data_IF_110660673841
#
_entry.id   IF_110660673841
#
_cell.length_a   1.000
_cell.length_b   1.000
_cell.length_c   1.000
_cell.angle_alpha   90.00
_cell.angle_beta   90.00
_cell.angle_gamma   90.00
#
_symmetry.space_group_name_H-M   'P 1'
#
loop_
_entity.id
_entity.type
_entity.pdbx_description
1 polymer ?
#
# COMPACT_ATOMS: atom_id res chain seq x y z
N UNK A 1 -39.99 -45.44 -43.56
CA UNK A 1 -38.47 -45.88 -42.34
C UNK A 1 -37.95 -45.61 -43.49
N UNK A 2 -36.65 -44.86 -42.44
CA UNK A 2 -35.31 -45.27 -42.55
C UNK A 2 -34.91 -44.37 -41.71
N UNK A 3 -34.16 -45.05 -40.83
CA UNK A 3 -33.39 -44.33 -39.33
C UNK A 3 -31.64 -43.73 -40.06
N UNK A 4 -31.56 -42.58 -40.03
CA UNK A 4 -29.89 -42.46 -40.06
C UNK A 4 -29.21 -42.11 -38.26
N UNK A 5 -28.89 -43.21 -38.23
CA UNK A 5 -27.84 -43.41 -36.82
C UNK A 5 -26.48 -42.28 -36.83
N UNK A 6 -25.66 -41.57 -36.02
CA UNK A 6 -24.47 -41.68 -35.63
C UNK A 6 -24.44 -40.33 -35.34
N UNK A 7 -23.67 -39.65 -34.32
CA UNK A 7 -22.57 -39.63 -33.68
C UNK A 7 -21.99 -38.44 -33.74
N UNK A 8 -21.65 -37.56 -32.74
CA UNK A 8 -21.17 -37.59 -31.33
C UNK A 8 -20.40 -36.05 -30.98
N UNK A 9 -19.99 -36.46 -30.14
CA UNK A 9 -18.76 -34.93 -29.65
C UNK A 9 -19.38 -34.35 -28.51
N UNK A 10 -19.73 -35.03 -27.36
CA UNK A 10 -19.80 -34.03 -25.77
C UNK A 10 -18.08 -33.42 -26.08
N UNK A 11 -18.82 -31.95 -25.72
CA UNK A 11 -17.44 -31.28 -25.69
C UNK A 11 -17.87 -30.37 -24.07
N UNK A 12 -16.84 -31.21 -23.00
CA UNK A 12 -16.99 -30.29 -21.56
C UNK A 12 -16.23 -28.95 -21.83
N UNK A 13 -16.37 -27.87 -21.71
CA UNK A 13 -16.21 -26.31 -22.26
C UNK A 13 -15.99 -26.18 -20.23
N UNK A 14 -14.75 -26.93 -20.22
CA UNK A 14 -13.93 -26.20 -18.67
C UNK A 14 -13.70 -25.07 -18.60
N UNK A 15 -14.66 -24.03 -18.12
CA UNK A 15 -14.43 -22.97 -17.32
C UNK A 15 -12.95 -22.96 -16.18
N UNK A 16 -11.93 -22.46 -17.35
CA UNK A 16 -10.49 -22.36 -16.22
C UNK A 16 -10.91 -21.09 -15.60
N UNK A 17 -11.71 -21.13 -14.10
CA UNK A 17 -11.27 -19.97 -13.54
C UNK A 17 -9.41 -19.69 -12.97
N UNK A 18 -9.06 -18.87 -13.79
CA UNK A 18 -8.14 -17.75 -13.29
C UNK A 18 -7.97 -17.20 -12.48
N UNK A 19 -7.63 -17.74 -11.21
CA UNK A 19 -7.50 -17.04 -9.96
C UNK A 19 -6.10 -16.34 -10.42
N UNK A 20 -6.41 -15.15 -10.69
CA UNK A 20 -5.76 -13.85 -10.86
C UNK A 20 -5.11 -13.60 -9.41
N UNK A 21 -4.50 -14.47 -8.24
CA UNK A 21 -3.45 -13.83 -7.61
C UNK A 21 -2.37 -13.22 -8.22
N UNK A 22 -3.50 -12.00 -7.46
CA UNK A 22 -2.37 -10.69 -7.63
C UNK A 22 -0.84 -10.78 -6.79
N UNK A 23 -0.50 -10.92 -7.20
CA UNK A 23 1.01 -11.48 -6.42
C UNK A 23 1.12 -9.68 -5.97
N UNK A 24 1.48 -10.19 -4.50
CA UNK A 24 1.93 -9.20 -3.46
C UNK A 24 3.15 -8.78 -3.75
N UNK A 25 3.50 -7.28 -4.29
CA UNK A 25 4.52 -7.12 -5.06
C UNK A 25 5.68 -7.49 -3.74
N UNK A 26 6.63 -8.37 -4.35
CA UNK A 26 8.29 -8.30 -3.73
C UNK A 26 8.50 -7.20 -3.09
N UNK A 27 8.95 -7.57 -1.88
CA UNK A 27 9.10 -5.94 -1.23
C UNK A 27 10.82 -5.44 -1.26
N UNK A 28 10.12 -4.88 -2.48
CA UNK A 28 11.38 -3.93 -2.79
C UNK A 28 12.17 -2.92 -1.77
N UNK A 29 12.99 -2.36 -1.47
CA UNK A 29 13.13 -1.23 -0.79
C UNK A 29 12.97 0.00 -1.72
N UNK A 30 12.14 1.16 -1.18
CA UNK A 30 12.08 2.57 -1.68
C UNK A 30 12.43 3.91 -1.31
N UNK A 31 12.60 4.59 -2.04
CA UNK A 31 13.53 5.70 -1.27
C UNK A 31 12.65 6.84 -0.88
N UNK A 32 13.16 7.14 0.30
CA UNK A 32 12.26 8.29 1.12
C UNK A 32 11.74 9.83 -0.03
N UNK A 33 12.49 9.72 -0.93
CA UNK A 33 12.12 10.76 -1.90
C UNK A 33 10.68 10.27 -2.93
N UNK A 34 10.60 8.68 -2.63
CA UNK A 34 9.66 8.36 -3.63
C UNK A 34 8.69 8.36 -2.73
N UNK A 35 8.36 8.78 -1.61
CA UNK A 35 7.13 8.96 -0.90
C UNK A 35 6.47 9.98 -1.16
N UNK A 36 5.36 9.69 -1.53
CA UNK A 36 3.83 10.84 -1.80
C UNK A 36 3.52 10.93 -1.01
N UNK A 37 2.19 11.69 -1.31
CA UNK A 37 0.92 12.12 -0.53
C UNK A 37 0.74 11.24 1.15
N UNK A 38 0.36 12.25 1.64
CA UNK A 38 1.04 11.42 3.15
C UNK A 38 -0.74 12.13 3.86
N UNK A 39 -1.21 11.40 4.74
CA UNK A 39 -2.36 11.61 4.85
C UNK A 39 -2.45 11.08 6.31
N UNK A 40 -2.58 11.52 7.65
CA UNK A 40 -3.33 11.57 8.56
C UNK A 40 -4.86 11.57 8.96
N UNK A 41 -5.46 10.07 9.23
CA UNK A 41 -6.75 9.93 9.03
C UNK A 41 -7.31 10.24 10.62
N UNK A 42 -6.80 10.32 11.61
CA UNK A 42 -7.02 10.81 12.92
C UNK A 42 -5.66 10.95 13.72
N UNK A 43 -5.52 10.58 15.27
CA UNK A 43 -4.21 11.08 15.69
C UNK A 43 -3.18 9.44 16.10
N UNK A 44 -3.57 8.18 15.32
CA UNK A 44 -3.05 7.28 15.26
C UNK A 44 -3.04 6.72 13.77
N UNK A 45 -3.88 6.82 13.02
CA UNK A 45 -3.79 6.55 11.99
C UNK A 45 -3.58 6.83 10.84
N UNK A 46 -2.50 6.47 10.27
CA UNK A 46 -1.95 7.30 9.50
C UNK A 46 -1.77 6.59 7.64
N UNK A 47 -1.89 7.00 6.62
CA UNK A 47 -1.54 6.84 5.38
C UNK A 47 -0.77 7.20 4.65
N UNK A 48 0.09 6.54 3.55
CA UNK A 48 1.05 7.14 2.63
C UNK A 48 1.29 5.92 1.44
N UNK A 49 1.53 6.93 0.60
CA UNK A 49 1.77 6.39 -0.92
C UNK A 49 3.45 6.63 -1.13
N UNK A 50 3.49 5.28 -1.82
CA UNK A 50 5.14 5.51 -2.67
C UNK A 50 4.70 5.55 -4.15
N UNK A 51 5.70 6.93 -4.72
CA UNK A 51 5.67 6.61 -5.85
C UNK A 51 6.65 6.56 -7.10
N UNK A 52 6.43 5.52 -7.88
CA UNK A 52 7.52 5.95 -9.21
C UNK A 52 7.78 7.02 -9.38
N UNK A 53 8.65 7.46 -8.89
CA UNK A 53 9.40 9.35 -9.25
C UNK A 53 9.39 9.28 -10.72
N UNK A 54 9.95 8.68 -11.86
CA UNK A 54 10.17 8.76 -13.33
C UNK A 54 8.41 8.38 -14.25
N UNK A 55 7.77 7.89 -13.34
CA UNK A 55 6.27 7.61 -14.02
C UNK A 55 5.44 8.14 -12.86
N UNK A 56 5.37 8.98 -12.40
CA UNK A 56 4.80 9.58 -11.29
C UNK A 56 3.15 8.68 -10.78
N UNK A 57 3.51 7.74 -10.90
CA UNK A 57 1.90 6.59 -10.42
C UNK A 57 2.31 6.21 -8.83
N UNK A 58 1.48 5.69 -8.28
CA UNK A 58 1.88 5.07 -7.03
C UNK A 58 2.29 3.77 -7.35
N UNK A 59 2.94 3.27 -6.38
CA UNK A 59 3.76 1.69 -6.42
C UNK A 59 3.23 0.87 -5.64
N UNK A 60 3.12 1.24 -4.60
CA UNK A 60 2.76 1.15 -3.19
C UNK A 60 2.13 1.74 -2.16
N UNK A 61 1.18 1.60 -1.16
CA UNK A 61 0.46 2.19 -0.28
C UNK A 61 0.64 1.59 1.07
N UNK A 62 0.56 2.10 2.44
CA UNK A 62 1.06 1.68 3.51
C UNK A 62 -0.15 2.81 4.51
N UNK A 63 -0.40 1.61 5.26
CA UNK A 63 -1.30 2.01 6.76
C UNK A 63 -0.51 1.85 8.04
N UNK A 64 -0.24 2.74 8.44
CA UNK A 64 0.66 2.86 9.68
C UNK A 64 -0.41 2.89 10.95
N UNK A 65 -0.14 2.77 12.39
CA UNK A 65 -0.80 3.03 13.28
C UNK A 65 0.62 3.19 14.18
N UNK A 66 0.51 4.42 14.93
CA UNK A 66 1.04 4.50 16.08
C UNK A 66 1.02 4.73 17.50
N UNK A 67 1.99 4.11 18.60
CA UNK A 67 1.94 3.91 19.78
C UNK A 67 1.37 5.38 20.55
N UNK A 68 0.10 5.74 20.62
CA UNK A 68 -0.53 7.08 21.23
C UNK A 68 -0.69 7.79 19.52
N UNK A 69 -1.51 9.07 20.30
CA UNK A 69 -1.34 10.17 19.04
C UNK A 69 0.03 10.74 18.75
N UNK A 70 -0.03 10.50 17.76
CA UNK A 70 0.94 11.00 16.82
C UNK A 70 0.80 12.77 16.07
N UNK A 71 -0.35 12.92 15.64
CA UNK A 71 -1.15 13.88 15.01
C UNK A 71 -2.21 14.37 15.90
N UNK A 72 -2.05 16.09 15.94
CA UNK A 72 -3.02 16.40 16.83
C UNK A 72 -3.92 16.95 16.18
N UNK A 73 -5.44 16.31 16.92
CA UNK A 73 -7.09 16.85 15.97
C UNK A 73 -7.49 15.58 15.35
N UNK A 74 -8.38 15.56 15.22
CA UNK A 74 -9.73 14.28 14.92
C UNK A 74 -9.91 14.56 13.64
N UNK A 75 -9.53 15.48 12.83
CA UNK A 75 -9.48 15.51 11.53
C UNK A 75 -8.96 15.32 10.55
N UNK A 76 -9.16 14.55 9.22
CA UNK A 76 -7.88 14.39 8.78
C UNK A 76 -7.49 15.36 7.87
N UNK A 77 -5.93 15.23 7.55
CA UNK A 77 -5.15 15.85 6.81
C UNK A 77 -4.00 15.39 6.76
N UNK A 78 -4.00 16.66 4.96
CA UNK A 78 -2.65 15.79 4.17
C UNK A 78 -1.78 16.82 4.12
N UNK A 79 -0.35 15.92 4.72
CA UNK A 79 0.80 15.87 4.84
C UNK A 79 0.96 16.73 6.40
N UNK A 80 0.45 15.80 6.61
CA UNK A 80 0.60 16.01 8.44
C UNK A 80 1.90 15.49 9.06
N UNK A 81 2.45 14.65 8.54
CA UNK A 81 3.64 14.03 8.91
C UNK A 81 4.94 14.17 7.66
N UNK A 82 6.08 13.51 8.69
CA UNK A 82 7.26 13.25 7.88
C UNK A 82 7.49 11.73 8.14
N UNK A 83 7.69 10.71 6.87
CA UNK A 83 8.56 9.58 6.76
C UNK A 83 10.13 9.86 6.84
N UNK A 84 10.24 9.28 7.10
CA UNK A 84 12.07 9.27 7.44
C UNK A 84 12.51 7.81 7.32
N UNK A 85 13.74 7.83 6.96
CA UNK A 85 14.62 6.25 7.43
C UNK A 85 15.04 5.80 8.55
N UNK A 86 14.89 5.16 9.29
CA UNK A 86 15.49 4.46 10.88
C UNK A 86 16.95 4.45 10.59
N UNK A 87 17.69 3.97 9.14
CA UNK A 87 19.04 3.23 8.82
C UNK A 87 20.02 4.46 9.22
N UNK A 88 20.31 4.73 9.90
CA UNK A 88 21.76 5.88 10.12
C UNK A 88 23.12 5.25 9.58
N UNK A 89 23.18 4.73 8.33
CA UNK A 89 23.94 4.35 7.42
C UNK A 89 24.63 5.35 6.49
N UNK A 90 25.40 5.68 6.27
CA UNK A 90 25.92 7.11 5.32
C UNK A 90 26.05 6.77 3.75
N UNK A 91 25.86 5.28 3.76
CA UNK A 91 25.43 4.70 2.03
C UNK A 91 24.34 4.99 1.55
N UNK A 92 23.16 4.37 2.31
CA UNK A 92 21.93 4.27 2.25
C UNK A 92 20.98 4.70 2.92
N UNK A 93 20.90 6.43 3.56
CA UNK A 93 20.04 7.04 4.47
C UNK A 93 19.27 7.45 4.21
N UNK A 94 18.61 7.05 2.82
CA UNK A 94 17.52 7.27 2.41
C UNK A 94 16.40 6.01 1.91
N UNK A 95 16.95 5.10 1.91
CA UNK A 95 15.96 3.96 1.38
C UNK A 95 14.96 2.84 2.85
N UNK A 96 14.18 2.55 2.67
CA UNK A 96 13.17 1.59 3.76
C UNK A 96 13.08 0.71 2.78
N UNK A 97 13.65 -0.79 3.59
CA UNK A 97 13.59 -1.53 3.17
C UNK A 97 12.53 -2.61 3.70
N UNK A 98 12.25 -2.82 4.84
CA UNK A 98 11.31 -2.77 5.89
C UNK A 98 10.45 -1.84 6.94
N UNK A 99 9.59 -2.34 7.40
CA UNK A 99 8.70 -1.71 8.33
C UNK A 99 9.52 -0.93 9.33
N UNK A 100 10.58 -1.79 9.95
CA UNK A 100 11.09 -1.43 11.18
C UNK A 100 12.86 -0.87 10.57
N UNK A 101 12.96 -0.24 9.55
CA UNK A 101 13.17 0.67 8.93
C UNK A 101 12.42 2.49 8.63
N UNK A 102 11.39 2.34 9.26
CA UNK A 102 10.25 3.72 8.70
C UNK A 102 10.28 4.39 10.35
N UNK A 103 10.84 5.41 10.08
CA UNK A 103 10.58 7.05 11.48
C UNK A 103 9.10 7.62 10.86
N UNK A 104 8.40 8.10 11.71
CA UNK A 104 7.37 8.71 11.81
C UNK A 104 7.30 10.43 12.58
N UNK A 105 7.74 11.24 12.02
CA UNK A 105 7.63 12.56 12.37
C UNK A 105 6.75 13.40 12.18
N UNK A 106 6.01 14.19 12.99
CA UNK A 106 5.37 15.45 12.92
C UNK A 106 5.45 16.50 13.61
N UNK A 107 4.90 17.35 14.85
CA UNK A 107 5.17 18.01 15.29
C UNK A 107 6.48 17.00 16.59
N UNK A 108 6.18 16.03 17.12
CA UNK A 108 6.61 15.32 17.85
C UNK A 108 7.18 13.84 17.02
N UNK A 109 8.32 13.12 17.59
CA UNK A 109 8.54 11.57 17.36
C UNK A 109 7.21 10.70 17.28
N UNK A 110 7.36 9.94 16.36
CA UNK A 110 5.66 8.96 16.27
C UNK A 110 6.38 7.59 16.52
N UNK A 111 6.39 7.03 17.55
CA UNK A 111 7.00 5.76 17.42
C UNK A 111 5.56 4.79 16.46
N UNK A 112 6.06 3.77 15.68
CA UNK A 112 4.62 3.14 14.98
C UNK A 112 4.98 2.18 15.95
N UNK A 113 3.50 1.45 15.74
CA UNK A 113 2.86 0.41 16.17
C UNK A 113 2.82 -0.78 15.27
N UNK A 114 2.04 -0.37 14.06
CA UNK A 114 2.11 -1.50 12.90
C UNK A 114 2.51 -0.47 11.69
N UNK A 115 3.01 -1.20 10.52
CA UNK A 115 2.84 -0.63 9.35
C UNK A 115 2.57 -1.97 8.17
N UNK A 116 1.68 -2.07 7.81
CA UNK A 116 1.31 -2.88 7.02
C UNK A 116 0.91 -2.26 5.47
N UNK A 117 1.15 -2.65 4.16
CA UNK A 117 1.13 -2.61 3.12
C UNK A 117 -0.52 -2.55 2.58
N UNK A 118 -0.96 -1.66 2.24
CA UNK A 118 -1.94 -2.21 1.25
C UNK A 118 -2.08 -2.18 -0.01
N UNK A 119 -3.15 -3.16 -0.05
CA UNK A 119 -4.01 -3.20 -1.80
C UNK A 119 -4.39 -1.93 -2.23
N UNK A 120 -4.33 -2.21 -3.93
CA UNK A 120 -5.15 -1.10 -4.90
C UNK A 120 -6.72 -0.67 -4.58
N UNK A 121 -7.34 -1.60 -4.23
CA UNK A 121 -8.54 -2.10 -3.40
C UNK A 121 -8.97 -1.50 -2.50
N UNK A 122 -8.06 -1.91 -1.63
CA UNK A 122 -8.05 -1.41 -0.09
C UNK A 122 -8.17 -0.23 -0.45
N UNK A 123 -7.32 0.73 -0.86
CA UNK A 123 -7.30 1.90 -0.90
C UNK A 123 -8.04 2.83 -1.37
N UNK A 124 -9.10 2.09 -2.29
CA UNK A 124 -10.08 2.60 -3.15
C UNK A 124 -11.39 2.96 -2.72
N UNK A 125 -11.41 1.37 -1.27
CA UNK A 125 -12.32 1.33 -0.51
C UNK A 125 -12.75 2.90 0.85
N UNK A 126 -11.15 3.43 0.69
CA UNK A 126 -11.56 4.63 1.77
C UNK A 126 -11.91 5.43 1.50
N UNK A 127 -12.25 6.18 2.38
CA UNK A 127 -13.28 7.76 2.22
C UNK A 127 -12.15 8.63 1.66
N UNK A 128 -12.73 9.19 0.74
CA UNK A 128 -11.95 10.33 -0.46
C UNK A 128 -11.19 11.65 0.45
N UNK A 129 -11.31 11.36 1.59
CA UNK A 129 -10.73 12.39 2.06
C UNK A 129 -9.41 11.97 2.96
N UNK A 130 -9.22 10.42 2.96
CA UNK A 130 -8.24 9.99 4.20
C UNK A 130 -7.59 9.11 2.87
N UNK A 131 -7.81 9.54 1.48
CA UNK A 131 -7.27 8.34 0.70
C UNK A 131 -5.83 9.15 0.38
N UNK A 132 -4.53 8.72 0.17
CA UNK A 132 -3.59 8.92 -0.23
C UNK A 132 -3.16 8.63 -1.35
#
# INVERSE_FOLDING_TARGET
>A
MKLNRLAGLAGIAALILASAASAAPEKGCFFVRDIGDRVAAGPHTLYFKVKDIDHMHAVAYFHVETKGDCVTGGTPRHEAFEVLSGILSSRHAEMICKPADVQIRSEIACPIDTIEPMTPQEVAALPHLIRP
#
